data_IF_968790695822
#
_entry.id   IF_968790695822
#
_cell.length_a   1.000
_cell.length_b   1.000
_cell.length_c   1.000
_cell.angle_alpha   90.00
_cell.angle_beta   90.00
_cell.angle_gamma   90.00
#
_symmetry.space_group_name_H-M   'P 1'
#
loop_
_entity.id
_entity.type
_entity.pdbx_description
1 polymer ?
#
# COMPACT_ATOMS: atom_id res chain seq x y z
N UNK A 1 4.54 14.82 20.84
CA UNK A 1 2.73 14.01 21.01
C UNK A 1 2.48 14.42 19.60
N UNK A 2 2.91 14.14 18.54
CA UNK A 2 2.40 13.92 17.06
C UNK A 2 2.04 13.09 16.53
N UNK A 3 2.17 11.60 17.24
CA UNK A 3 2.21 10.51 16.31
C UNK A 3 1.04 9.43 16.33
N UNK A 4 -0.03 10.16 17.26
CA UNK A 4 -1.11 9.34 18.11
C UNK A 4 -2.58 9.17 17.05
N UNK A 5 -2.51 10.56 16.96
CA UNK A 5 -3.72 11.63 16.12
C UNK A 5 -3.68 11.15 14.76
N UNK A 6 -1.84 11.13 14.01
CA UNK A 6 -1.91 10.88 13.28
C UNK A 6 -2.40 8.72 12.24
N UNK A 7 -2.24 8.41 13.54
CA UNK A 7 -2.78 6.96 13.73
C UNK A 7 -4.05 6.53 13.60
N UNK A 8 -4.78 7.21 14.42
CA UNK A 8 -6.25 6.72 14.13
C UNK A 8 -7.41 7.59 13.20
N UNK A 9 -6.52 8.12 12.12
CA UNK A 9 -7.17 8.89 11.08
C UNK A 9 -6.55 8.08 9.68
N UNK A 10 -5.76 7.07 10.08
CA UNK A 10 -5.80 6.07 8.87
C UNK A 10 -6.56 4.90 8.71
N UNK A 11 -7.18 4.73 9.82
CA UNK A 11 -8.15 4.01 10.09
C UNK A 11 -9.57 4.04 9.71
N UNK A 12 -9.95 5.66 9.57
CA UNK A 12 -10.95 5.82 9.24
C UNK A 12 -10.96 5.76 7.72
N UNK A 13 -10.44 6.99 6.96
CA UNK A 13 -10.18 6.78 5.46
C UNK A 13 -10.69 5.47 4.88
N UNK A 14 -9.74 4.41 5.12
CA UNK A 14 -10.29 2.87 4.41
C UNK A 14 -11.86 2.04 4.81
N UNK A 15 -12.17 2.74 5.74
CA UNK A 15 -13.73 1.93 6.17
C UNK A 15 -14.25 2.65 5.74
N UNK A 16 -14.42 4.25 5.33
CA UNK A 16 -15.14 5.50 4.86
C UNK A 16 -15.08 5.34 3.46
N UNK A 17 -14.25 4.47 2.43
CA UNK A 17 -14.15 4.86 1.37
C UNK A 17 -14.96 3.54 0.48
N UNK A 18 -14.76 2.04 1.69
CA UNK A 18 -15.73 1.13 1.53
C UNK A 18 -17.07 1.55 1.50
N UNK A 19 -17.56 1.88 2.82
CA UNK A 19 -19.04 2.13 2.89
C UNK A 19 -19.87 3.26 2.80
N UNK A 20 -19.44 4.26 1.92
CA UNK A 20 -20.24 5.65 1.61
C UNK A 20 -21.06 6.55 2.17
N UNK A 21 -20.14 6.71 3.65
CA UNK A 21 -20.97 7.31 4.42
C UNK A 21 -20.67 8.81 4.57
N UNK A 22 -21.22 9.67 4.93
CA UNK A 22 -21.49 11.50 5.14
C UNK A 22 -20.27 11.45 6.24
N UNK A 23 -19.12 12.56 6.45
CA UNK A 23 -18.95 12.82 6.99
C UNK A 23 -19.36 13.30 9.23
N UNK A 24 -19.32 12.29 9.38
CA UNK A 24 -19.65 13.75 10.94
C UNK A 24 -18.63 13.93 11.61
N UNK A 25 -18.73 15.58 11.69
CA UNK A 25 -17.55 16.10 12.18
C UNK A 25 -17.88 16.00 14.17
N UNK A 26 -18.94 15.17 14.77
CA UNK A 26 -19.41 15.87 16.03
C UNK A 26 -18.73 14.73 16.97
N UNK A 27 -17.88 13.81 16.96
CA UNK A 27 -17.96 13.22 18.27
C UNK A 27 -15.93 12.81 18.17
N UNK A 28 -15.54 14.01 17.32
CA UNK A 28 -13.80 13.79 17.89
C UNK A 28 -13.56 15.29 17.92
N UNK A 29 -13.42 15.82 19.45
CA UNK A 29 -12.34 16.52 19.81
C UNK A 29 -10.79 16.37 19.63
N UNK A 30 -10.51 16.42 18.65
CA UNK A 30 -9.07 16.00 17.97
C UNK A 30 -9.15 17.57 16.62
N UNK A 31 -8.51 18.48 17.39
CA UNK A 31 -8.46 19.67 16.54
C UNK A 31 -7.49 19.18 15.31
N UNK A 32 -7.07 18.60 14.18
CA UNK A 32 -6.98 18.32 12.91
C UNK A 32 -6.53 19.62 11.71
N UNK A 33 -4.98 19.59 11.58
CA UNK A 33 -4.57 20.05 10.41
C UNK A 33 -5.13 20.50 9.55
N UNK A 34 -5.55 21.59 9.16
CA UNK A 34 -6.50 21.57 7.75
C UNK A 34 -6.12 21.28 6.61
N UNK A 35 -4.35 21.63 6.46
CA UNK A 35 -3.71 20.66 5.15
C UNK A 35 -3.85 18.92 5.32
N UNK A 36 -3.94 18.46 6.22
CA UNK A 36 -4.14 17.28 6.41
C UNK A 36 -5.68 16.63 5.80
N UNK A 37 -6.17 17.57 5.52
CA UNK A 37 -7.61 16.97 5.62
C UNK A 37 -8.15 17.07 3.82
N UNK A 38 -7.32 18.46 3.39
CA UNK A 38 -7.48 18.78 1.41
C UNK A 38 -7.42 17.15 0.64
N UNK A 39 -5.97 16.36 0.81
CA UNK A 39 -6.21 15.24 0.12
C UNK A 39 -7.14 14.31 0.45
N UNK A 40 -7.63 14.31 1.94
CA UNK A 40 -9.10 13.37 1.83
C UNK A 40 -10.23 13.77 1.21
N UNK A 41 -10.53 15.38 1.13
CA UNK A 41 -11.52 15.81 0.61
C UNK A 41 -11.39 15.73 -1.06
N UNK A 42 -10.39 15.77 -1.80
CA UNK A 42 -10.44 15.35 -2.55
C UNK A 42 -10.52 13.99 -3.66
N UNK A 43 -9.73 12.69 -2.86
CA UNK A 43 -10.19 11.62 -2.72
C UNK A 43 -11.48 11.19 -2.83
N UNK A 44 -12.49 11.64 -1.86
CA UNK A 44 -13.31 11.33 -1.52
C UNK A 44 -14.59 11.85 -2.80
N UNK A 45 -14.25 12.83 -3.08
CA UNK A 45 -15.21 14.17 -4.33
C UNK A 45 -15.09 12.87 -5.78
N UNK A 46 -13.91 12.62 -5.38
CA UNK A 46 -13.45 11.28 -6.89
C UNK A 46 -14.35 10.08 -6.23
N UNK A 47 -14.52 9.47 -5.60
CA UNK A 47 -15.21 8.51 -4.98
C UNK A 47 -16.53 8.62 -5.16
N UNK A 48 -17.46 9.71 -4.78
CA UNK A 48 -18.71 9.80 -5.08
C UNK A 48 -18.88 10.13 -6.58
N UNK A 49 -17.62 10.57 -7.07
CA UNK A 49 -18.00 11.33 -8.51
C UNK A 49 -18.11 9.89 -9.70
N UNK A 50 -16.93 8.68 -8.94
CA UNK A 50 -17.00 7.45 -9.74
C UNK A 50 -18.16 6.81 -9.11
N UNK A 51 -19.10 6.73 -7.97
CA UNK A 51 -20.24 5.94 -7.88
C UNK A 51 -21.28 6.38 -8.25
N UNK A 52 -21.13 7.91 -8.95
CA UNK A 52 -22.55 8.34 -9.79
C UNK A 52 -22.11 8.45 -11.09
N UNK A 53 -21.18 7.31 -11.87
CA UNK A 53 -20.55 7.24 -13.02
C UNK A 53 -19.79 8.10 -14.17
N UNK A 54 -19.57 9.22 -12.94
CA UNK A 54 -18.67 10.58 -13.64
C UNK A 54 -16.81 10.22 -13.98
N UNK A 55 -16.52 9.88 -14.56
CA UNK A 55 -14.79 9.59 -14.79
C UNK A 55 -14.07 11.01 -14.72
N UNK A 56 -14.45 12.06 -14.78
CA UNK A 56 -13.99 13.13 -15.35
C UNK A 56 -12.49 13.37 -13.95
N UNK A 57 -13.31 13.42 -12.96
CA UNK A 57 -12.29 13.84 -11.77
C UNK A 57 -11.19 12.82 -11.49
N UNK A 58 -11.52 10.93 -11.74
CA UNK A 58 -10.67 10.06 -11.71
C UNK A 58 -9.70 10.72 -12.52
N UNK A 59 -9.94 10.98 -14.03
CA UNK A 59 -9.13 10.83 -14.96
C UNK A 59 -8.43 11.93 -14.94
N UNK A 60 -8.62 12.85 -14.49
CA UNK A 60 -8.08 14.73 -14.30
C UNK A 60 -7.04 13.84 -13.25
N UNK A 61 -7.37 13.64 -11.94
CA UNK A 61 -6.70 12.72 -11.14
C UNK A 61 -5.35 12.15 -11.31
N UNK A 62 -5.27 11.06 -12.45
CA UNK A 62 -4.36 10.17 -12.92
C UNK A 62 -3.98 10.98 -13.78
N UNK A 63 -4.50 11.73 -14.81
CA UNK A 63 -3.32 12.47 -15.45
C UNK A 63 -1.65 13.55 -14.38
N UNK A 64 -2.78 13.91 -13.89
CA UNK A 64 -1.58 14.96 -12.72
C UNK A 64 -0.76 14.12 -11.67
N UNK A 65 -1.10 12.72 -11.28
CA UNK A 65 -0.50 11.69 -10.47
C UNK A 65 0.54 10.36 -11.68
N UNK A 66 0.29 11.07 -12.78
CA UNK A 66 0.87 10.04 -13.63
C UNK A 66 2.07 9.56 -13.45
N UNK A 67 3.02 10.55 -13.27
CA UNK A 67 4.95 9.95 -12.92
C UNK A 67 4.55 9.07 -11.81
N UNK A 68 3.78 9.29 -10.86
CA UNK A 68 3.92 8.40 -9.56
C UNK A 68 3.27 7.18 -9.82
N UNK A 69 2.29 7.76 -10.30
CA UNK A 69 1.47 6.10 -10.28
C UNK A 69 2.05 4.76 -11.91
N UNK A 70 2.94 5.64 -12.52
CA UNK A 70 3.97 4.67 -13.18
C UNK A 70 5.43 3.81 -11.96
N UNK A 71 5.59 4.77 -11.21
CA UNK A 71 6.45 4.87 -10.02
C UNK A 71 5.74 3.16 -9.28
N UNK A 72 4.81 3.41 -9.09
CA UNK A 72 4.00 2.44 -8.36
C UNK A 72 3.52 1.08 -9.45
N UNK A 73 3.87 1.18 -10.59
CA UNK A 73 3.43 0.24 -11.67
C UNK A 73 1.99 0.04 -11.68
N UNK A 74 1.36 1.39 -11.45
CA UNK A 74 -0.22 1.39 -11.27
C UNK A 74 -1.05 1.26 -12.76
N UNK A 75 -2.04 0.40 -12.82
CA UNK A 75 -2.35 0.28 -14.49
C UNK A 75 -4.00 1.51 -14.44
N UNK A 76 -4.47 2.21 -13.48
CA UNK A 76 -5.50 2.75 -13.14
C UNK A 76 -5.57 3.65 -14.27
N UNK A 77 -4.90 4.81 -14.59
CA UNK A 77 -5.16 5.55 -15.88
C UNK A 77 -5.28 4.84 -17.02
N UNK A 78 -4.78 3.87 -17.56
CA UNK A 78 -5.44 2.69 -18.82
C UNK A 78 -6.98 2.19 -18.31
N UNK A 79 -7.47 1.81 -17.51
CA UNK A 79 -8.16 1.06 -16.57
C UNK A 79 -9.86 2.57 -16.69
N UNK A 80 -9.14 3.36 -16.56
CA UNK A 80 -10.03 5.09 -16.55
C UNK A 80 -10.12 4.86 -18.01
N UNK A 81 -9.46 5.01 -19.03
CA UNK A 81 -9.93 5.69 -20.53
C UNK A 81 -10.39 4.59 -21.07
N UNK A 82 -10.05 2.90 -20.23
CA UNK A 82 -10.62 1.82 -21.01
C UNK A 82 -12.50 1.80 -20.63
N UNK A 83 -12.52 2.67 -19.28
CA UNK A 83 -14.30 2.44 -18.79
C UNK A 83 -14.91 3.47 -19.58
N UNK A 84 -14.13 4.97 -20.07
CA UNK A 84 -14.96 5.98 -20.25
C UNK A 84 -15.13 5.87 -22.61
N UNK A 85 -13.85 4.88 -22.71
CA UNK A 85 -14.50 4.49 -24.24
C UNK A 85 -15.78 3.34 -24.39
N UNK A 86 -15.45 2.48 -23.17
CA UNK A 86 -16.92 1.73 -23.09
C UNK A 86 -18.21 2.78 -22.82
N UNK A 87 -18.04 3.60 -22.19
CA UNK A 87 -19.31 4.32 -21.60
C UNK A 87 -19.54 5.09 -23.07
N UNK A 88 -18.80 5.68 -24.26
CA UNK A 88 -18.96 6.07 -26.03
C UNK A 88 -19.45 5.04 -26.01
N UNK A 89 -19.39 3.71 -26.17
CA UNK A 89 -19.71 2.79 -27.43
C UNK A 89 -20.83 2.32 -26.47
N UNK A 90 -21.37 2.61 -25.29
CA UNK A 90 -22.74 2.21 -24.60
C UNK A 90 -23.78 3.19 -25.41
N UNK A 91 -22.88 4.64 -25.98
CA UNK A 91 -23.94 5.63 -26.56
C UNK A 91 -24.20 4.59 -27.93
N UNK A 92 -23.89 3.88 -28.41
CA UNK A 92 -24.00 3.48 -29.69
C UNK A 92 -23.37 4.51 -31.10
N UNK A 93 -24.19 4.25 -32.04
CA UNK A 93 -23.92 4.93 -33.11
C UNK A 93 -23.66 6.60 -33.19
N UNK A 94 -24.52 6.76 -32.44
CA UNK A 94 -24.61 8.45 -32.00
C UNK A 94 -22.89 8.57 -31.24
N UNK A 95 -22.37 8.38 -31.39
CA UNK A 95 -21.19 8.13 -30.34
C UNK A 95 -20.26 7.54 -30.93
N UNK A 96 -20.30 7.41 -32.34
CA UNK A 96 -19.02 6.56 -32.87
C UNK A 96 -18.10 7.17 -33.29
N UNK A 97 -18.42 8.17 -33.69
CA UNK A 97 -17.20 9.10 -34.44
C UNK A 97 -16.07 9.90 -33.01
N UNK A 98 -16.60 10.22 -31.76
CA UNK A 98 -16.49 10.37 -30.43
C UNK A 98 -15.15 9.14 -29.95
N UNK A 99 -16.28 7.86 -29.53
CA UNK A 99 -15.26 6.84 -29.52
C UNK A 99 -13.64 6.90 -30.38
N UNK A 100 -14.20 6.87 -31.66
CA UNK A 100 -13.00 7.10 -32.41
C UNK A 100 -11.96 8.18 -32.41
N UNK A 101 -12.29 9.20 -32.45
CA UNK A 101 -11.53 10.45 -31.48
C UNK A 101 -10.48 10.17 -30.32
N UNK A 102 -11.32 10.07 -29.50
CA UNK A 102 -11.20 9.18 -27.97
C UNK A 102 -9.95 8.47 -27.57
N UNK A 103 -9.63 7.43 -28.76
CA UNK A 103 -8.94 6.15 -28.87
C UNK A 103 -7.85 6.75 -29.03
N UNK A 104 -7.33 7.77 -29.48
CA UNK A 104 -6.01 8.69 -29.53
C UNK A 104 -4.70 8.41 -27.78
N UNK A 105 -6.38 8.16 -27.41
CA UNK A 105 -5.90 8.35 -25.83
C UNK A 105 -5.42 6.93 -25.24
N UNK A 106 -5.31 5.80 -26.44
CA UNK A 106 -4.46 4.67 -25.92
C UNK A 106 -3.27 4.61 -26.95
N UNK A 107 -2.55 5.49 -27.50
CA UNK A 107 -1.37 5.55 -27.96
C UNK A 107 -0.60 5.09 -26.62
N UNK A 108 -0.24 5.86 -25.51
CA UNK A 108 1.00 5.18 -24.93
C UNK A 108 0.41 3.78 -24.45
N UNK A 109 -0.17 3.23 -24.25
CA UNK A 109 -0.67 2.10 -23.44
C UNK A 109 -0.76 1.06 -24.58
N UNK A 110 -0.49 0.82 -25.59
CA UNK A 110 -0.36 0.25 -26.84
C UNK A 110 0.72 -1.27 -26.57
N UNK A 111 1.50 -0.56 -26.13
CA UNK A 111 2.16 -2.33 -26.12
C UNK A 111 2.11 -3.30 -24.83
N UNK A 112 1.28 -1.92 -23.61
CA UNK A 112 1.49 -3.01 -22.47
C UNK A 112 -0.22 -3.85 -22.82
N UNK A 113 -0.90 -3.51 -23.14
CA UNK A 113 -2.73 -3.30 -23.39
C UNK A 113 -3.12 -3.46 -24.54
N UNK A 114 -2.07 -4.03 -25.51
CA UNK A 114 -2.59 -4.28 -27.50
C UNK A 114 -3.85 -4.95 -27.12
N UNK A 115 -4.21 -6.33 -26.79
CA UNK A 115 -5.24 -7.30 -26.67
C UNK A 115 -6.41 -6.20 -26.34
N UNK A 116 -6.43 -6.06 -25.19
CA UNK A 116 -7.55 -4.97 -24.53
C UNK A 116 -8.12 -4.35 -25.53
N UNK A 117 -7.26 -3.31 -25.81
CA UNK A 117 -7.49 -2.29 -27.19
C UNK A 117 -7.75 -2.89 -28.63
N UNK A 118 -7.67 -4.31 -28.87
CA UNK A 118 -7.83 -4.79 -30.09
C UNK A 118 -9.62 -5.13 -29.40
N UNK A 119 -9.73 -5.68 -28.65
CA UNK A 119 -11.12 -6.17 -28.38
C UNK A 119 -12.15 -4.99 -28.55
N UNK A 120 -11.45 -3.77 -27.63
CA UNK A 120 -12.27 -2.41 -28.03
C UNK A 120 -12.86 -2.12 -29.28
N UNK A 121 -11.32 -2.07 -30.11
CA UNK A 121 -11.88 -1.62 -31.44
C UNK A 121 -12.50 -2.28 -32.36
N UNK A 122 -12.23 -3.96 -32.04
CA UNK A 122 -13.19 -4.84 -32.75
C UNK A 122 -14.97 -4.98 -32.39
N UNK A 123 -15.31 -4.16 -31.16
CA UNK A 123 -16.60 -4.16 -30.58
C UNK A 123 -17.23 -3.16 -31.38
N UNK A 124 -16.30 -2.08 -32.03
CA UNK A 124 -17.25 -0.98 -32.96
C UNK A 124 -17.83 -2.01 -34.11
N UNK A 125 -17.62 -2.94 -34.74
CA UNK A 125 -18.53 -3.78 -35.74
C UNK A 125 -20.01 -3.95 -35.07
N UNK A 126 -20.05 -4.14 -33.99
CA UNK A 126 -21.25 -4.60 -33.64
C UNK A 126 -22.05 -3.26 -32.87
N UNK A 127 -21.90 -2.26 -33.13
CA UNK A 127 -22.58 -1.10 -32.83
C UNK A 127 -24.03 -0.91 -33.10
N UNK A 128 -23.77 -1.04 -34.55
CA UNK A 128 -25.43 -1.49 -35.14
C UNK A 128 -26.61 -2.32 -34.53
N UNK A 129 -25.76 -3.37 -34.24
CA UNK A 129 -26.50 -4.35 -33.26
C UNK A 129 -27.19 -4.39 -32.01
N UNK A 130 -26.14 -3.53 -31.57
CA UNK A 130 -26.23 -3.09 -29.77
C UNK A 130 -24.86 -3.89 -29.38
N UNK A 131 -24.06 -3.47 -28.62
CA UNK A 131 -23.25 -4.80 -27.48
C UNK A 131 -23.77 -5.13 -26.90
N UNK A 132 -24.89 -4.73 -26.09
CA UNK A 132 -25.33 -6.14 -25.19
C UNK A 132 -25.95 -7.52 -26.20
N UNK A 133 -26.28 -7.57 -27.44
CA UNK A 133 -26.20 -9.00 -28.09
C UNK A 133 -25.14 -9.39 -29.07
N UNK A 134 -24.18 -8.69 -28.79
CA UNK A 134 -22.93 -8.88 -28.97
C UNK A 134 -21.72 -9.96 -28.32
N UNK A 135 -20.70 -10.30 -28.52
CA UNK A 135 -19.43 -11.35 -28.06
C UNK A 135 -18.81 -10.22 -27.10
N UNK A 136 -19.58 -8.94 -27.41
CA UNK A 136 -18.58 -7.92 -26.34
C UNK A 136 -19.49 -7.52 -25.33
N UNK A 137 -20.55 -8.02 -25.38
CA UNK A 137 -21.92 -7.70 -24.23
C UNK A 137 -21.10 -7.43 -22.88
N UNK A 138 -19.90 -8.56 -22.75
CA UNK A 138 -18.95 -8.23 -21.33
C UNK A 138 -18.53 -7.24 -21.14
N UNK A 139 -17.78 -6.19 -21.69
CA UNK A 139 -17.50 -5.01 -21.59
C UNK A 139 -18.85 -3.95 -20.91
N UNK A 140 -19.89 -4.90 -21.05
CA UNK A 140 -20.53 -3.47 -20.17
C UNK A 140 -21.22 -3.71 -19.04
N UNK A 141 -20.32 -4.89 -18.29
CA UNK A 141 -20.20 -4.88 -17.19
C UNK A 141 -20.46 -3.86 -15.65
N UNK A 142 -21.31 -3.93 -15.14
CA UNK A 142 -20.62 -3.09 -14.14
C UNK A 142 -19.89 -2.77 -12.96
N UNK A 143 -18.96 -4.24 -12.77
CA UNK A 143 -18.24 -5.24 -12.51
C UNK A 143 -17.15 -3.97 -12.14
N UNK A 144 -16.56 -3.16 -13.62
CA UNK A 144 -15.57 -2.72 -13.97
C UNK A 144 -15.78 -1.30 -13.02
N UNK A 145 -17.23 -0.61 -12.31
CA UNK A 145 -16.53 0.63 -11.76
C UNK A 145 -16.53 0.38 -10.34
N UNK A 146 -16.81 -1.29 -9.53
CA UNK A 146 -16.50 -1.85 -9.00
C UNK A 146 -14.76 -1.44 -9.04
N UNK A 147 -14.49 -2.29 -9.72
CA UNK A 147 -12.52 -2.56 -9.65
C UNK A 147 -12.10 -1.28 -10.29
N UNK A 148 -12.49 -0.44 -10.74
CA UNK A 148 -11.71 1.22 -10.81
C UNK A 148 -11.92 1.73 -9.19
N UNK A 149 -13.09 1.99 -9.13
CA UNK A 149 -13.35 2.21 -7.32
C UNK A 149 -12.32 1.57 -6.14
N UNK A 150 -11.69 0.49 -6.80
CA UNK A 150 -10.59 -0.47 -5.85
C UNK A 150 -9.54 -0.11 -6.34
N UNK A 151 -9.19 0.13 -7.45
CA UNK A 151 -7.47 0.12 -8.13
C UNK A 151 -7.30 1.67 -7.57
N UNK A 152 -8.74 3.30 -7.86
CA UNK A 152 -8.50 4.16 -7.50
C UNK A 152 -7.62 4.02 -5.89
N UNK A 153 -8.76 3.75 -5.13
CA UNK A 153 -8.42 3.82 -3.34
C UNK A 153 -7.17 3.09 -3.00
N UNK A 154 -6.98 2.41 -4.05
CA UNK A 154 -5.54 1.54 -3.16
C UNK A 154 -4.26 2.41 -3.98
N UNK A 155 -4.89 2.79 -4.79
CA UNK A 155 -3.10 3.87 -5.57
C UNK A 155 -3.25 5.28 -4.85
N UNK A 156 -4.50 5.82 -4.77
CA UNK A 156 -4.35 7.12 -3.61
C UNK A 156 -4.00 6.29 -2.85
N UNK A 157 -4.07 5.76 -2.13
CA UNK A 157 -3.76 5.54 -0.42
C UNK A 157 -2.35 5.13 -0.07
N UNK A 158 -1.45 4.51 -1.20
CA UNK A 158 -0.24 4.52 -1.71
C UNK A 158 0.47 5.63 -1.61
N UNK A 159 0.16 6.87 -2.46
CA UNK A 159 0.40 7.65 -3.09
C UNK A 159 0.72 8.95 -1.77
N UNK A 160 -0.29 8.65 -1.01
CA UNK A 160 -0.30 9.14 0.51
C UNK A 160 0.31 8.99 1.52
N UNK A 161 1.20 7.42 1.16
CA UNK A 161 1.66 6.49 2.49
C UNK A 161 0.77 6.10 3.16
N UNK A 162 -0.34 5.94 2.67
CA UNK A 162 -1.56 5.17 3.94
C UNK A 162 -1.74 3.54 3.91
N UNK A 163 -1.20 3.48 4.92
CA UNK A 163 -2.02 1.53 4.99
C UNK A 163 -3.23 1.30 4.14
N UNK A 164 -3.47 0.41 3.06
CA UNK A 164 -4.51 0.54 2.38
C UNK A 164 -5.86 -0.51 3.44
N UNK A 165 -5.22 -0.73 4.59
CA UNK A 165 -5.89 -1.70 5.34
C UNK A 165 -5.62 -0.74 6.77
N UNK A 166 -7.36 -1.38 7.13
CA UNK A 166 -7.34 -0.30 8.59
C UNK A 166 -6.53 -0.64 9.90
N UNK A 167 -5.39 0.07 10.14
CA UNK A 167 -4.94 -0.22 11.74
C UNK A 167 -5.57 -0.93 12.36
N UNK A 168 -7.04 -0.70 12.56
CA UNK A 168 -7.72 -1.13 13.72
C UNK A 168 -8.03 -2.73 13.39
N UNK A 169 -8.47 -3.14 12.06
CA UNK A 169 -8.31 -4.38 11.55
C UNK A 169 -7.58 -5.14 11.49
N UNK A 170 -6.64 -4.92 11.09
CA UNK A 170 -5.23 -5.84 11.15
C UNK A 170 -4.86 -5.59 12.72
N UNK A 171 -4.94 -4.81 13.86
CA UNK A 171 -4.58 -4.97 15.00
C UNK A 171 -5.64 -6.13 15.66
N UNK A 172 -7.28 -5.70 15.64
CA UNK A 172 -8.07 -6.89 15.69
C UNK A 172 -7.77 -7.91 15.23
N UNK A 173 -7.61 -8.25 14.15
CA UNK A 173 -7.25 -9.48 13.44
C UNK A 173 -5.65 -10.33 13.70
N UNK A 174 -4.78 -9.37 14.36
CA UNK A 174 -3.72 -10.00 14.52
C UNK A 174 -3.65 -10.75 16.07
N UNK A 175 -4.54 -9.88 17.07
CA UNK A 175 -5.21 -9.84 17.94
C UNK A 175 -5.66 -11.14 18.47
N UNK A 176 -6.57 -11.64 17.56
CA UNK A 176 -7.25 -12.83 17.15
C UNK A 176 -6.61 -14.13 17.02
N UNK A 177 -5.45 -14.00 15.94
CA UNK A 177 -4.31 -14.67 15.90
C UNK A 177 -3.27 -15.04 16.97
N UNK A 178 -3.15 -13.75 17.85
CA UNK A 178 -1.99 -14.11 18.84
C UNK A 178 -3.03 -14.21 20.39
N UNK A 179 -4.01 -14.03 20.68
CA UNK A 179 -4.80 -14.22 21.81
C UNK A 179 -5.03 -15.73 22.42
N UNK A 180 -4.90 -16.64 21.51
CA UNK A 180 -5.16 -17.95 22.06
C UNK A 180 -3.66 -18.79 22.27
N UNK A 181 -2.37 -18.11 21.71
CA UNK A 181 -1.08 -18.51 22.33
C UNK A 181 -0.91 -17.88 23.45
N UNK A 182 -1.32 -16.68 23.88
CA UNK A 182 -1.17 -15.68 24.79
C UNK A 182 -1.60 -16.11 26.07
N UNK A 183 -2.87 -16.62 25.73
CA UNK A 183 -3.75 -17.58 26.57
C UNK A 183 -3.25 -18.56 27.24
N UNK A 184 -2.39 -19.59 26.02
CA UNK A 184 -1.94 -20.90 26.78
C UNK A 184 0.17 -20.18 27.26
N UNK A 185 0.04 -19.40 26.71
CA UNK A 185 1.47 -19.21 28.03
C UNK A 185 1.40 -19.02 29.41
N UNK A 186 0.45 -18.06 29.43
CA UNK A 186 -0.34 -17.57 31.16
C UNK A 186 -0.45 -18.67 31.47
N UNK A 187 -1.11 -19.44 30.91
CA UNK A 187 -1.61 -21.20 31.63
C UNK A 187 -0.75 -21.94 31.95
N UNK A 188 0.44 -21.62 31.59
CA UNK A 188 1.93 -22.75 31.08
C UNK A 188 2.97 -21.76 32.42
N UNK A 189 2.66 -20.49 32.76
CA UNK A 189 3.65 -19.52 33.37
C UNK A 189 2.66 -20.16 35.13
N UNK A 190 1.43 -20.13 35.16
CA UNK A 190 0.92 -20.09 36.25
C UNK A 190 0.72 -21.31 36.90
N UNK A 191 1.14 -22.12 36.07
CA UNK A 191 1.14 -23.62 36.30
C UNK A 191 2.67 -24.45 37.05
N UNK A 192 3.37 -23.64 36.26
CA UNK A 192 4.90 -24.22 36.14
C UNK A 192 5.29 -23.40 37.11
N UNK A 193 5.24 -22.19 37.77
CA UNK A 193 5.83 -21.02 38.48
C UNK A 193 6.91 -20.69 37.93
N UNK A 194 7.41 -20.30 36.64
CA UNK A 194 8.31 -20.26 36.02
C UNK A 194 8.71 -18.52 35.99
N UNK A 195 8.91 -18.44 37.03
CA UNK A 195 9.41 -16.65 37.38
C UNK A 195 10.54 -16.20 36.89
N UNK A 196 11.23 -16.64 36.16
CA UNK A 196 12.85 -16.48 35.26
C UNK A 196 12.15 -16.53 34.09
N UNK A 197 11.23 -16.57 33.16
CA UNK A 197 11.35 -16.81 32.23
C UNK A 197 10.78 -15.09 31.29
N UNK A 198 10.54 -14.31 31.87
CA UNK A 198 10.27 -12.78 32.13
C UNK A 198 12.02 -12.45 32.25
N UNK A 199 13.33 -13.03 31.65
CA UNK A 199 14.46 -12.52 32.13
C UNK A 199 14.92 -11.11 31.05
N UNK A 200 14.59 -9.90 32.05
CA UNK A 200 15.41 -9.02 31.68
C UNK A 200 15.20 -8.08 30.00
N UNK A 201 14.24 -8.64 29.51
CA UNK A 201 13.77 -7.90 27.93
C UNK A 201 12.51 -7.85 27.83
N UNK A 202 11.67 -7.02 27.33
CA UNK A 202 10.34 -7.06 27.78
C UNK A 202 9.25 -7.85 26.13
N UNK A 203 10.17 -9.10 26.28
CA UNK A 203 9.75 -9.85 25.29
C UNK A 203 9.23 -11.18 25.26
N UNK A 204 8.24 -11.72 24.78
CA UNK A 204 7.71 -12.51 25.02
C UNK A 204 8.80 -14.20 24.61
N UNK A 205 8.75 -14.60 24.98
CA UNK A 205 9.52 -16.57 24.93
C UNK A 205 9.48 -16.93 23.49
N UNK A 206 8.24 -16.66 22.95
CA UNK A 206 8.06 -17.44 21.69
C UNK A 206 7.80 -16.37 20.62
N UNK A 207 7.97 -16.34 19.25
CA UNK A 207 7.36 -15.70 18.15
C UNK A 207 5.98 -16.08 17.80
N UNK A 208 5.12 -14.81 17.78
CA UNK A 208 3.54 -15.12 17.19
C UNK A 208 4.00 -15.36 15.85
N UNK A 209 3.33 -16.21 15.06
CA UNK A 209 3.56 -15.98 13.65
C UNK A 209 2.47 -15.54 12.93
N UNK A 210 2.48 -13.90 12.44
CA UNK A 210 1.14 -13.57 12.02
C UNK A 210 0.67 -13.64 10.80
N UNK A 211 2.03 -14.42 10.05
CA UNK A 211 1.82 -14.03 8.13
C UNK A 211 2.04 -13.00 7.50
N UNK A 212 2.91 -13.33 6.55
CA UNK A 212 3.34 -12.38 5.67
C UNK A 212 2.70 -11.25 5.92
N UNK A 213 1.75 -10.98 5.87
CA UNK A 213 0.59 -10.03 5.27
C UNK A 213 0.53 -8.82 6.53
N UNK A 214 1.11 -9.16 7.76
CA UNK A 214 1.22 -8.28 8.82
C UNK A 214 2.89 -8.09 8.73
N UNK A 215 3.31 -8.04 7.94
CA UNK A 215 5.15 -7.63 7.67
C UNK A 215 4.95 -6.07 7.15
N UNK A 216 5.02 -5.00 8.01
CA UNK A 216 5.04 -3.71 7.75
C UNK A 216 6.16 -3.10 7.63
N UNK A 217 7.57 -4.05 8.18
CA UNK A 217 8.61 -3.06 7.91
C UNK A 217 9.83 -4.51 8.20
N UNK A 218 10.69 -4.11 7.42
CA UNK A 218 11.80 -5.15 7.61
C UNK A 218 12.59 -4.78 8.97
N UNK A 219 12.47 -5.80 9.16
CA UNK A 219 13.78 -5.93 10.96
C UNK A 219 15.01 -6.86 10.36
N UNK A 220 16.19 -6.21 10.83
CA UNK A 220 17.41 -6.48 10.68
C UNK A 220 17.75 -7.37 12.09
N UNK A 221 18.23 -8.05 12.37
CA UNK A 221 18.98 -8.97 13.31
C UNK A 221 20.47 -9.12 13.42
N UNK A 222 21.05 -8.00 14.16
CA UNK A 222 22.47 -7.90 14.45
C UNK A 222 23.12 -9.71 14.56
N UNK A 223 23.71 -9.99 13.40
CA UNK A 223 24.04 -11.46 13.95
C UNK A 223 24.99 -11.72 14.93
N UNK A 224 25.90 -10.55 14.63
CA UNK A 224 27.05 -10.53 15.93
C UNK A 224 26.54 -10.62 17.53
N UNK A 225 25.72 -9.84 17.78
CA UNK A 225 25.19 -9.08 18.94
C UNK A 225 24.39 -9.92 19.53
N UNK A 226 23.31 -10.96 18.27
CA UNK A 226 21.94 -11.35 18.10
C UNK A 226 21.02 -11.20 18.74
N UNK A 227 20.72 -9.28 18.45
CA UNK A 227 19.40 -8.00 18.54
C UNK A 227 19.31 -7.84 17.86
N UNK A 228 17.99 -7.42 17.88
CA UNK A 228 17.12 -6.55 16.49
C UNK A 228 17.77 -5.12 16.50
N UNK A 229 18.04 -4.94 15.83
CA UNK A 229 18.76 -3.50 15.08
C UNK A 229 17.38 -2.53 15.18
N UNK A 230 17.80 -1.13 16.27
CA UNK A 230 16.50 -0.19 16.57
C UNK A 230 17.31 1.35 16.02
N UNK A 231 16.49 2.32 16.16
CA UNK A 231 17.00 4.07 15.79
C UNK A 231 18.11 4.48 16.70
N UNK A 232 18.33 3.63 18.03
CA UNK A 232 19.32 4.33 18.27
C UNK A 232 20.48 2.81 18.19
N UNK A 233 20.38 2.09 17.41
CA UNK A 233 21.43 1.19 16.76
C UNK A 233 21.35 0.23 15.72
N UNK A 234 21.33 1.35 14.66
CA UNK A 234 20.75 0.81 13.41
C UNK A 234 21.67 -0.25 12.82
N UNK A 235 21.20 -0.77 11.93
CA UNK A 235 22.04 -1.62 11.05
C UNK A 235 23.15 -0.81 9.97
N UNK A 236 24.88 -0.93 9.89
CA UNK A 236 25.27 -0.43 9.52
C UNK A 236 26.38 -1.82 7.81
N UNK A 237 26.09 -1.13 7.04
CA UNK A 237 26.81 -2.01 6.33
C UNK A 237 28.58 -1.19 5.91
N UNK A 238 29.02 -2.49 5.98
CA UNK A 238 30.72 -2.17 5.87
C UNK A 238 30.77 -2.26 4.18
N UNK A 239 32.45 -1.44 4.37
CA UNK A 239 32.30 -1.49 2.91
C UNK A 239 32.77 -2.94 1.96
N UNK A 240 32.89 -3.99 2.50
CA UNK A 240 32.66 -5.73 1.76
C UNK A 240 31.15 -6.29 1.84
N UNK A 241 30.22 -5.06 2.09
CA UNK A 241 29.04 -5.12 1.60
C UNK A 241 28.30 -5.80 2.71
N UNK A 242 28.58 -7.10 3.46
CA UNK A 242 28.17 -7.83 5.21
C UNK A 242 27.62 -6.00 6.11
N UNK A 243 26.64 -6.43 6.84
CA UNK A 243 25.73 -5.71 7.33
C UNK A 243 25.99 -6.56 9.00
N UNK A 244 26.32 -5.28 10.10
CA UNK A 244 26.41 -5.57 11.35
C UNK A 244 25.53 -4.39 11.98
N UNK A 245 25.48 -4.21 13.42
CA UNK A 245 24.90 -3.50 13.96
C UNK A 245 25.63 -2.19 14.61
N UNK A 246 25.51 -0.93 15.10
CA UNK A 246 26.27 0.09 15.14
C UNK A 246 26.61 -0.52 16.45
N UNK A 247 26.22 -0.80 17.99
CA UNK A 247 26.97 -1.14 18.57
C UNK A 247 27.78 -2.49 18.63
N UNK A 248 28.19 -3.48 17.48
CA UNK A 248 28.67 -4.52 17.22
C UNK A 248 30.04 -3.59 16.08
N UNK A 249 29.49 -2.73 15.50
CA UNK A 249 30.69 -2.49 15.00
C UNK A 249 31.67 -1.59 16.02
N UNK A 250 31.08 -0.95 16.76
CA UNK A 250 31.85 -0.19 18.02
C UNK A 250 32.56 -0.92 19.02
N UNK A 251 32.33 -2.04 19.15
CA UNK A 251 32.39 -3.69 19.91
C UNK A 251 34.02 -4.26 19.14
N UNK A 252 33.92 -4.12 17.35
CA UNK A 252 34.98 -5.01 17.03
C UNK A 252 35.99 -3.91 16.29
N UNK A 253 36.08 -2.51 17.12
CA UNK A 253 37.41 -1.31 16.80
C UNK A 253 38.47 -2.02 17.51
N UNK A 254 39.58 -2.29 16.89
CA UNK A 254 40.75 -2.47 17.75
C UNK A 254 41.54 -2.02 16.61
N UNK A 255 42.25 -1.09 17.95
CA UNK A 255 43.15 -0.14 17.60
C UNK A 255 43.22 0.99 16.23
N UNK A 256 41.61 1.67 15.93
CA UNK A 256 41.22 2.21 15.07
C UNK A 256 40.73 1.33 13.63
N UNK A 257 41.12 0.47 13.43
CA UNK A 257 40.09 -0.80 12.80
C UNK A 257 39.18 -1.48 12.96
N UNK A 258 38.81 -1.69 12.02
CA UNK A 258 36.91 -2.32 12.24
C UNK A 258 37.91 -3.86 11.09
N UNK A 259 37.45 -4.90 11.58
CA UNK A 259 37.69 -6.47 10.80
C UNK A 259 35.96 -6.69 10.78
N UNK A 260 35.90 -6.60 9.60
CA UNK A 260 34.92 -7.29 9.60
C UNK A 260 34.81 -8.76 9.76
N UNK A 261 33.59 -9.41 10.58
CA UNK A 261 33.52 -10.92 11.19
C UNK A 261 33.26 -11.90 10.16
N UNK A 262 32.57 -11.59 9.06
CA UNK A 262 32.66 -12.73 8.34
C UNK A 262 33.70 -12.82 6.85
N UNK A 263 34.72 -11.87 6.89
CA UNK A 263 35.55 -11.73 5.61
C UNK A 263 36.94 -10.98 6.63
N UNK A 264 37.88 -11.21 5.37
CA UNK A 264 39.62 -10.70 6.10
C UNK A 264 39.07 -9.03 5.95
N UNK A 265 38.36 -8.57 5.26
CA UNK A 265 38.63 -6.94 4.96
C UNK A 265 38.29 -6.24 6.19
N UNK A 266 39.76 -5.51 6.24
CA UNK A 266 39.63 -4.40 7.59
C UNK A 266 38.92 -2.91 6.76
N UNK A 267 38.64 -2.00 7.64
CA UNK A 267 38.10 -0.79 6.96
C UNK A 267 38.31 0.35 8.42
N UNK A 268 38.37 1.73 8.59
CA UNK A 268 37.93 2.43 9.02
C UNK A 268 36.31 2.07 9.54
N UNK A 269 36.26 2.41 10.74
CA UNK A 269 34.78 2.80 11.24
C UNK A 269 33.80 3.67 10.80
N UNK A 270 34.87 4.84 10.29
CA UNK A 270 33.85 5.76 9.80
C UNK A 270 33.27 5.63 8.37
N UNK A 271 33.97 4.71 7.84
CA UNK A 271 33.48 4.79 6.06
C UNK A 271 31.80 3.54 6.13
N UNK A 272 31.79 3.19 7.26
CA UNK A 272 30.41 2.01 7.73
C UNK A 272 29.07 3.10 6.91
N UNK A 273 28.14 2.73 6.13
CA UNK A 273 26.97 3.49 5.82
C UNK A 273 25.66 2.75 6.76
N UNK A 274 25.31 3.67 7.13
CA UNK A 274 24.08 3.15 7.85
C UNK A 274 23.14 3.11 6.50
N UNK A 275 22.06 2.13 6.89
CA UNK A 275 21.04 1.39 5.98
C UNK A 275 19.80 1.51 6.35
N UNK A 276 18.90 2.14 5.73
CA UNK A 276 17.98 2.64 5.90
C UNK A 276 16.75 1.60 5.29
N UNK A 277 15.45 1.02 5.76
CA UNK A 277 14.52 0.02 4.98
C UNK A 277 13.11 0.76 4.69
#
# INVERSE_FOLDING_TARGET
>A
MGSTASRAWRSCCTTWASCGLSWPVQESTLNVDLDFKQPFLELNQILEALHKHDLGPALEWAISHRQRLLELNSSLEFKLHRLHFIHLLAGGLNKQLEALSYARHFQPFAQLHQREIQVMMGSLVYLRLGLEKSPYCHLLDNSHWAEICETFTRDACSLLGLSVESPLSVSFASGCVALPVLMNIKAVIEQRQCTGVWSHKDELPIEIELGMKCWYHSVFACPILRQQTSDSNPPIKLICGHVISRDALNKLINGGKLKCPYCPMEQNPADGKRIIF
#
